data_IF_853528795215
#
_entry.id   IF_853528795215
#
_cell.length_a   1.000
_cell.length_b   1.000
_cell.length_c   1.000
_cell.angle_alpha   90.00
_cell.angle_beta   90.00
_cell.angle_gamma   90.00
#
_symmetry.space_group_name_H-M   'P 1'
#
loop_
_entity.id
_entity.type
_entity.pdbx_description
1 polymer ?
#
# COMPACT_ATOMS: atom_id res chain seq x y z
N UNK A 1 -25.46 -25.19 0.95
CA UNK A 1 -24.42 -25.12 0.62
C UNK A 1 -23.52 -25.65 0.67
N UNK A 2 -22.53 -25.66 -1.13
CA UNK A 2 -21.56 -26.50 -1.49
C UNK A 2 -20.46 -26.73 -0.27
N UNK A 3 -19.84 -27.75 -0.01
CA UNK A 3 -18.45 -27.90 0.91
C UNK A 3 -17.51 -27.00 0.09
N UNK A 4 -17.37 -25.56 0.85
CA UNK A 4 -16.03 -25.08 0.42
C UNK A 4 -14.84 -25.46 0.88
N UNK A 5 -13.82 -26.20 -0.30
CA UNK A 5 -12.69 -26.45 0.58
C UNK A 5 -11.76 -26.07 1.23
N UNK A 6 -11.19 -26.34 2.40
CA UNK A 6 -10.69 -25.94 3.26
C UNK A 6 -9.55 -25.32 3.01
N UNK A 7 -8.64 -25.51 1.68
CA UNK A 7 -7.76 -25.19 0.93
C UNK A 7 -8.03 -23.50 -0.13
N UNK A 8 -9.46 -23.16 0.12
CA UNK A 8 -9.36 -21.77 -0.05
C UNK A 8 -9.61 -21.14 0.94
N UNK A 9 -10.22 -20.93 2.23
CA UNK A 9 -10.28 -20.64 3.23
C UNK A 9 -8.71 -19.80 3.81
N UNK A 10 -7.57 -20.88 3.68
CA UNK A 10 -6.23 -21.04 3.55
C UNK A 10 -5.56 -19.90 2.44
N UNK A 11 -6.18 -20.56 1.64
CA UNK A 11 -5.84 -19.12 0.53
C UNK A 11 -6.20 -17.95 0.16
N UNK A 12 -7.41 -17.53 0.49
CA UNK A 12 -8.17 -16.22 0.73
C UNK A 12 -7.10 -15.66 2.13
N UNK A 13 -7.46 -16.26 2.93
CA UNK A 13 -6.82 -16.20 4.65
C UNK A 13 -4.90 -15.50 4.05
N UNK A 14 -4.44 -16.35 3.66
CA UNK A 14 -2.99 -15.74 3.53
C UNK A 14 -2.88 -14.78 2.26
N UNK A 15 -3.48 -14.79 1.38
CA UNK A 15 -3.83 -13.27 0.21
C UNK A 15 -4.10 -11.86 0.93
N UNK A 16 -4.83 -12.17 2.43
CA UNK A 16 -5.39 -11.24 2.98
C UNK A 16 -4.22 -10.73 3.69
N UNK A 17 -4.03 -11.64 4.07
CA UNK A 17 -2.26 -11.32 5.03
C UNK A 17 -1.03 -10.72 4.64
N UNK A 18 -0.73 -11.52 3.18
CA UNK A 18 -0.19 -10.73 2.59
C UNK A 18 -0.11 -9.48 1.65
N UNK A 19 -1.69 -8.81 1.71
CA UNK A 19 -2.00 -7.57 1.56
C UNK A 19 -2.22 -6.93 2.80
N UNK A 20 -2.18 -7.19 3.70
CA UNK A 20 -2.27 -6.44 4.88
C UNK A 20 -0.61 -5.95 5.03
N UNK A 21 0.57 -6.79 5.17
CA UNK A 21 1.51 -6.66 5.51
C UNK A 21 2.32 -5.62 4.30
N UNK A 22 1.63 -6.01 2.90
CA UNK A 22 2.56 -5.02 1.68
C UNK A 22 1.70 -3.84 1.97
N UNK A 23 0.48 -3.52 2.25
CA UNK A 23 0.26 -2.09 2.81
C UNK A 23 0.81 -1.22 3.72
N UNK A 24 1.06 -2.22 5.02
CA UNK A 24 1.83 -1.38 6.05
C UNK A 24 3.53 -0.82 5.92
N UNK A 25 4.30 -1.76 5.30
CA UNK A 25 5.24 -1.57 4.39
C UNK A 25 5.43 -0.36 3.61
N UNK A 26 3.98 -0.60 2.04
CA UNK A 26 3.94 0.48 1.32
C UNK A 26 3.59 2.03 1.83
N UNK A 27 2.88 2.12 3.64
CA UNK A 27 2.68 3.41 4.30
C UNK A 27 4.25 3.47 4.94
N UNK A 28 4.46 2.71 5.43
CA UNK A 28 6.29 3.07 6.09
C UNK A 28 6.84 3.67 5.21
N UNK A 29 7.26 3.14 3.69
CA UNK A 29 7.94 3.78 3.11
C UNK A 29 7.40 5.35 2.16
N UNK A 30 6.27 4.78 2.31
CA UNK A 30 5.98 6.34 1.87
C UNK A 30 6.00 7.48 2.99
N UNK A 31 5.89 7.15 4.55
CA UNK A 31 6.46 7.62 5.29
C UNK A 31 8.15 8.17 5.17
N UNK A 32 8.89 7.42 4.88
CA UNK A 32 10.24 7.64 4.86
C UNK A 32 10.31 8.74 3.98
N UNK A 33 9.57 8.23 2.73
CA UNK A 33 9.58 9.34 1.50
C UNK A 33 9.45 10.99 1.74
N UNK A 34 7.81 10.97 2.44
CA UNK A 34 7.59 12.23 2.98
C UNK A 34 8.53 12.92 4.08
N UNK A 35 9.39 12.42 4.89
CA UNK A 35 10.46 12.48 5.42
C UNK A 35 11.21 13.84 5.11
N UNK A 36 11.88 12.71 3.89
CA UNK A 36 12.87 13.71 2.58
C UNK A 36 12.08 14.07 1.88
N UNK A 37 10.98 14.30 1.76
CA UNK A 37 10.35 15.54 0.92
C UNK A 37 10.54 16.93 1.55
N UNK A 38 11.62 17.63 1.70
CA UNK A 38 11.35 19.11 2.26
C UNK A 38 10.27 19.61 2.01
N UNK A 39 9.47 19.43 2.23
CA UNK A 39 7.98 20.39 2.68
C UNK A 39 8.17 22.31 2.86
N UNK A 40 9.40 22.24 3.23
CA UNK A 40 9.96 23.41 3.46
C UNK A 40 10.01 24.29 2.11
N UNK A 41 10.49 23.50 0.88
CA UNK A 41 10.07 24.20 -0.37
C UNK A 41 9.01 24.81 -0.92
N UNK A 42 8.03 24.39 -0.10
CA UNK A 42 6.30 24.52 -0.96
C UNK A 42 5.61 25.46 -0.11
N UNK A 43 5.91 25.50 1.88
CA UNK A 43 5.11 26.08 2.53
C UNK A 43 6.24 26.69 3.41
N UNK A 44 5.94 28.15 3.21
CA UNK A 44 6.85 29.01 3.80
C UNK A 44 6.31 28.78 5.24
N UNK A 45 5.52 28.45 5.83
CA UNK A 45 4.97 28.33 7.39
C UNK A 45 5.10 26.64 7.28
N UNK A 46 6.20 25.95 7.95
CA UNK A 46 6.25 24.63 8.24
C UNK A 46 5.36 24.67 9.67
N UNK A 47 5.60 25.24 10.38
CA UNK A 47 4.78 25.61 11.93
C UNK A 47 3.78 25.60 12.43
N UNK A 48 2.95 25.31 11.29
CA UNK A 48 1.31 25.06 11.68
C UNK A 48 1.31 23.72 11.88
N UNK A 49 0.48 22.96 13.19
CA UNK A 49 -0.31 22.07 13.42
C UNK A 49 -1.02 21.00 12.01
N UNK A 50 -1.55 21.94 11.19
CA UNK A 50 -2.30 22.05 9.80
C UNK A 50 -1.57 21.14 9.06
N UNK A 51 -0.17 21.82 8.36
CA UNK A 51 1.02 21.39 7.68
C UNK A 51 1.39 19.60 8.10
N UNK A 52 1.20 19.42 9.27
CA UNK A 52 1.80 18.08 9.59
C UNK A 52 0.61 17.38 9.28
N UNK A 53 -0.48 17.40 9.72
CA UNK A 53 -1.97 17.08 9.74
C UNK A 53 -1.94 16.43 8.12
N UNK A 54 -1.81 17.71 7.40
CA UNK A 54 -1.65 17.19 5.95
C UNK A 54 -0.79 16.35 5.38
N UNK A 55 0.65 16.51 6.09
CA UNK A 55 1.71 15.60 5.39
C UNK A 55 1.55 14.06 6.07
N UNK A 56 0.82 13.60 7.36
CA UNK A 56 0.28 12.29 7.67
C UNK A 56 -0.82 11.80 6.53
N UNK A 57 -1.55 12.53 6.08
CA UNK A 57 -3.00 12.02 5.18
C UNK A 57 -2.28 11.79 4.11
N UNK A 58 -1.46 12.83 3.78
CA UNK A 58 -0.64 12.54 1.76
C UNK A 58 -0.13 11.13 1.85
N UNK A 59 0.72 11.32 3.07
CA UNK A 59 1.42 9.96 3.35
C UNK A 59 0.85 8.75 3.28
N UNK A 60 -0.71 8.52 4.44
CA UNK A 60 -1.45 7.52 4.04
C UNK A 60 -1.39 7.11 2.98
N UNK A 61 -2.36 8.30 2.12
CA UNK A 61 -2.95 8.24 0.79
C UNK A 61 -2.10 7.84 -0.43
N UNK A 62 -0.70 8.31 -0.51
CA UNK A 62 0.07 7.98 -1.03
C UNK A 62 1.16 6.56 -0.90
N UNK A 63 1.14 6.59 0.64
CA UNK A 63 1.36 4.67 0.90
C UNK A 63 0.22 3.84 0.22
N UNK A 64 -1.15 3.52 0.43
CA UNK A 64 -2.41 2.85 -0.03
C UNK A 64 -2.02 2.64 -1.16
N UNK A 65 -1.80 4.12 -1.88
CA UNK A 65 -1.77 4.14 -3.51
C UNK A 65 -1.13 3.13 -4.24
N UNK A 66 -0.11 3.14 -3.66
CA UNK A 66 1.63 2.91 -3.72
C UNK A 66 1.33 0.96 -3.94
N UNK A 67 0.77 0.60 -2.23
CA UNK A 67 0.81 -0.59 -1.71
C UNK A 67 -0.60 -1.31 -3.43
N UNK A 68 -1.55 -1.07 -3.14
CA UNK A 68 -2.29 -1.16 -3.99
C UNK A 68 -2.08 -1.31 -5.48
N UNK A 69 -1.00 -0.50 -6.29
CA UNK A 69 -0.49 -0.06 -7.42
C UNK A 69 0.60 -1.17 -7.35
N UNK A 70 1.17 -1.95 -6.63
CA UNK A 70 1.80 -3.11 -6.52
C UNK A 70 1.25 -4.51 -6.46
N UNK A 71 0.43 -4.60 -5.31
CA UNK A 71 -0.61 -5.43 -5.42
C UNK A 71 -1.44 -5.72 -6.65
N UNK A 72 -1.92 -5.09 -7.34
CA UNK A 72 -2.40 -5.36 -8.93
C UNK A 72 -1.37 -5.54 -10.14
N UNK A 73 -0.40 -4.57 -9.80
CA UNK A 73 0.78 -5.48 -11.18
C UNK A 73 1.44 -6.98 -10.49
N UNK A 74 1.69 -7.19 -9.10
CA UNK A 74 1.76 -8.59 -9.10
C UNK A 74 0.62 -9.58 -9.33
N UNK A 75 -0.64 -9.48 -8.72
CA UNK A 75 -1.69 -9.94 -9.55
C UNK A 75 -1.90 -10.14 -11.19
N UNK A 76 -1.43 -9.11 -11.64
CA UNK A 76 -1.29 -9.10 -13.56
C UNK A 76 -0.55 -9.80 -14.23
N UNK A 77 1.24 -9.51 -13.19
CA UNK A 77 2.28 -10.66 -13.12
C UNK A 77 1.69 -12.19 -13.42
N UNK A 78 1.04 -12.46 -12.05
CA UNK A 78 0.80 -13.77 -12.14
C UNK A 78 -0.62 -14.34 -12.90
N UNK A 79 -1.12 -13.66 -13.24
CA UNK A 79 -1.77 -13.61 -14.17
C UNK A 79 -1.50 -13.85 -15.96
N UNK A 80 -0.57 -13.11 -16.20
CA UNK A 80 0.48 -12.91 -17.40
C UNK A 80 1.40 -14.98 -17.48
N UNK A 81 1.64 -15.11 -16.13
CA UNK A 81 2.08 -16.36 -16.26
C UNK A 81 1.56 -17.46 -16.77
N UNK A 82 -0.08 -17.13 -16.39
CA UNK A 82 -0.95 -18.69 -16.49
C UNK A 82 -1.01 -18.75 -18.23
N UNK A 83 -0.50 -17.28 -19.36
CA UNK A 83 -0.27 -17.79 -20.86
C UNK A 83 0.42 -18.39 -21.27
N UNK A 84 2.06 -18.49 -20.52
CA UNK A 84 3.11 -19.23 -20.73
C UNK A 84 3.41 -20.52 -19.93
N UNK A 85 1.95 -20.92 -19.42
CA UNK A 85 1.60 -22.41 -18.63
C UNK A 85 0.68 -23.38 -19.79
#
# INVERSE_FOLDING_TARGET
MGNVPDSLYQSVGMSGLIQIIFTLVCITASWWALQSVRFDLWLKSVRSPQAIMLQVILSVVLGYQLARFLYDYANWSSMLKLIFE
#
